data_IF_444380104139
#
_entry.id   IF_444380104139
#
_cell.length_a   1.000
_cell.length_b   1.000
_cell.length_c   1.000
_cell.angle_alpha   90.00
_cell.angle_beta   90.00
_cell.angle_gamma   90.00
#
_symmetry.space_group_name_H-M   'P 1'
#
loop_
_entity.id
_entity.type
_entity.pdbx_description
1 polymer ?
#
# COMPACT_ATOMS: atom_id res chain seq x y z
N UNK A 1 -21.05 -10.73 6.35
CA UNK A 1 -19.62 -10.78 6.21
C UNK A 1 -19.59 -9.45 4.96
N UNK A 2 -19.23 -8.38 5.21
CA UNK A 2 -19.29 -7.08 4.00
C UNK A 2 -18.90 -7.47 2.66
N UNK A 3 -19.32 -7.42 1.81
CA UNK A 3 -19.49 -7.42 0.16
C UNK A 3 -18.83 -5.99 -0.13
N UNK A 4 -17.26 -5.74 0.54
CA UNK A 4 -16.72 -4.82 -0.22
C UNK A 4 -16.41 -4.77 -1.30
N UNK A 5 -16.93 -3.59 -2.27
CA UNK A 5 -16.94 -3.63 -3.63
C UNK A 5 -15.73 -2.45 -4.19
N UNK A 6 -14.66 -2.14 -2.84
CA UNK A 6 -13.56 -1.33 -3.19
C UNK A 6 -13.01 -1.54 -2.04
N UNK A 7 -11.08 -1.22 -2.75
CA UNK A 7 -10.50 -1.68 -1.53
C UNK A 7 -9.45 -0.03 -1.24
N UNK A 8 -9.64 0.15 -0.17
CA UNK A 8 -8.77 1.28 0.75
C UNK A 8 -7.62 0.79 0.95
N UNK A 9 -6.65 0.23 0.45
CA UNK A 9 -5.59 -0.02 0.94
C UNK A 9 -4.56 1.00 0.52
N UNK A 10 -4.69 1.86 -0.44
CA UNK A 10 -3.38 3.08 -0.25
C UNK A 10 -4.28 4.55 -0.09
N UNK A 11 -5.59 4.65 0.57
CA UNK A 11 -6.17 5.49 0.97
C UNK A 11 -5.44 6.74 1.92
N UNK A 12 -5.35 7.91 1.69
CA UNK A 12 -4.32 8.89 2.29
C UNK A 12 -3.02 8.93 1.47
N UNK A 13 -2.47 8.01 0.57
CA UNK A 13 -0.88 8.48 -0.21
C UNK A 13 -1.34 9.44 -0.96
N UNK A 14 -0.50 10.52 -0.75
CA UNK A 14 -0.44 11.73 -1.78
C UNK A 14 0.96 11.39 -2.71
N UNK A 15 0.41 11.54 -3.92
CA UNK A 15 1.04 11.20 -5.13
C UNK A 15 1.49 11.96 -6.19
N UNK A 16 2.62 12.11 -6.86
CA UNK A 16 3.19 13.33 -7.99
C UNK A 16 2.44 12.95 -9.13
N UNK A 17 1.61 13.89 -9.89
CA UNK A 17 0.65 13.81 -10.21
C UNK A 17 1.56 13.42 -11.88
N UNK A 18 1.98 13.66 -12.14
CA UNK A 18 3.20 13.68 -13.43
C UNK A 18 3.52 12.22 -13.91
N UNK A 19 4.46 11.80 -11.98
CA UNK A 19 5.06 10.50 -12.03
C UNK A 19 4.31 9.29 -11.21
N UNK A 20 3.20 10.00 -10.82
CA UNK A 20 1.55 8.67 -11.28
C UNK A 20 1.41 8.30 -12.56
N UNK A 21 0.70 8.94 -13.88
CA UNK A 21 0.72 9.00 -14.79
C UNK A 21 1.57 8.33 -16.16
N UNK A 22 3.01 9.07 -15.99
CA UNK A 22 4.08 8.03 -16.57
C UNK A 22 4.26 6.71 -16.22
N UNK A 23 4.03 6.55 -14.97
CA UNK A 23 4.15 4.84 -14.49
C UNK A 23 2.89 3.84 -15.39
N UNK A 24 1.65 4.91 -14.61
CA UNK A 24 0.53 3.75 -14.78
C UNK A 24 0.32 3.83 -16.66
N UNK A 25 0.39 4.73 -17.34
CA UNK A 25 0.69 4.46 -18.94
C UNK A 25 1.43 3.61 -19.62
N UNK A 26 2.89 3.31 -19.16
CA UNK A 26 3.80 2.30 -19.37
C UNK A 26 2.80 0.94 -18.86
N UNK A 27 2.19 1.08 -17.92
CA UNK A 27 0.99 -0.26 -17.60
C UNK A 27 -0.30 -0.99 -18.30
N UNK A 28 -0.62 0.01 -19.81
CA UNK A 28 -1.77 -0.20 -19.96
C UNK A 28 -2.71 0.89 -19.36
N UNK A 29 -2.60 1.30 -18.17
CA UNK A 29 -3.93 1.91 -17.89
C UNK A 29 -4.12 3.44 -18.50
N UNK A 30 -5.30 3.95 -18.89
CA UNK A 30 -5.63 4.67 -19.54
C UNK A 30 -6.24 6.40 -18.69
N UNK A 31 -5.84 7.40 -18.67
CA UNK A 31 -5.52 8.41 -18.02
C UNK A 31 -6.25 9.69 -18.86
N UNK A 32 -7.57 9.73 -18.52
CA UNK A 32 -8.84 10.32 -18.53
C UNK A 32 -8.90 11.48 -17.44
N UNK A 33 -9.53 12.65 -18.07
CA UNK A 33 -10.35 13.78 -17.79
C UNK A 33 -11.42 13.47 -17.08
N UNK A 34 -12.18 12.91 -17.81
CA UNK A 34 -13.52 12.66 -17.68
C UNK A 34 -13.37 10.74 -16.63
N UNK A 35 -12.83 10.27 -17.08
CA UNK A 35 -12.93 8.40 -16.19
C UNK A 35 -11.47 8.45 -15.54
N UNK A 36 -10.49 9.24 -14.94
CA UNK A 36 -9.86 9.02 -13.90
C UNK A 36 -9.29 7.94 -14.66
N UNK A 37 -8.00 7.46 -14.07
CA UNK A 37 -7.09 6.33 -13.87
C UNK A 37 -7.70 5.10 -14.04
N UNK A 38 -7.81 4.81 -15.17
CA UNK A 38 -8.54 2.91 -15.14
C UNK A 38 -7.84 1.94 -16.50
N UNK A 39 -7.55 1.05 -16.05
CA UNK A 39 -6.85 -0.49 -16.50
C UNK A 39 -8.42 -1.46 -17.14
N UNK A 40 -8.13 -1.36 -18.18
CA UNK A 40 -9.51 -2.56 -18.68
C UNK A 40 -8.52 -3.95 -19.06
N UNK A 41 -9.05 -4.73 -19.20
CA UNK A 41 -9.03 -6.36 -18.52
C UNK A 41 -10.42 -6.76 -19.63
N UNK A 42 -10.13 -6.43 -20.85
CA UNK A 42 -11.39 -7.31 -21.95
C UNK A 42 -11.65 -8.70 -21.81
N UNK A 43 -10.73 -10.26 -21.58
CA UNK A 43 -11.34 -11.41 -21.21
C UNK A 43 -12.05 -11.14 -20.08
N UNK A 44 -11.86 -11.05 -18.97
CA UNK A 44 -12.34 -10.56 -17.92
C UNK A 44 -13.81 -10.15 -17.85
N UNK A 45 -14.06 -9.21 -18.72
CA UNK A 45 -14.56 -7.94 -18.80
C UNK A 45 -14.67 -6.82 -17.88
N UNK A 46 -13.91 -6.59 -17.39
CA UNK A 46 -13.42 -5.86 -16.12
C UNK A 46 -12.94 -4.32 -16.16
N UNK A 47 -13.11 -3.26 -15.47
CA UNK A 47 -12.63 -2.34 -15.53
C UNK A 47 -11.75 -2.02 -14.41
N UNK A 48 -10.61 -1.93 -13.84
CA UNK A 48 -9.83 -0.98 -12.87
C UNK A 48 -10.09 -0.18 -12.74
N UNK A 49 -10.30 0.89 -11.72
CA UNK A 49 -10.54 2.05 -11.55
C UNK A 49 -9.54 2.90 -10.60
N UNK A 50 -8.96 3.54 -10.12
CA UNK A 50 -8.26 4.57 -8.95
C UNK A 50 -8.60 5.68 -9.11
N UNK A 51 -9.19 6.04 -7.64
CA UNK A 51 -9.70 7.56 -7.57
C UNK A 51 -8.98 8.07 -6.41
N UNK A 52 -9.03 9.64 -6.70
CA UNK A 52 -8.35 10.28 -5.85
C UNK A 52 -9.16 11.46 -4.73
N UNK A 53 -8.49 11.94 -4.48
CA UNK A 53 -9.42 12.93 -3.27
C UNK A 53 -9.12 14.32 -3.73
N UNK A 54 -8.60 14.44 -4.95
CA UNK A 54 -8.70 15.72 -6.17
C UNK A 54 -8.52 15.45 -7.34
N UNK A 55 -8.47 16.39 -8.23
CA UNK A 55 -9.01 16.12 -9.66
C UNK A 55 -7.14 15.79 -10.00
N UNK A 56 -6.90 15.07 -10.92
CA UNK A 56 -5.98 14.44 -11.47
C UNK A 56 -4.87 15.53 -12.07
N UNK A 57 -6.04 16.62 -12.42
CA UNK A 57 -5.52 17.37 -13.28
C UNK A 57 -6.20 18.69 -13.47
N UNK A 58 -6.21 19.39 -11.80
CA UNK A 58 -6.92 20.32 -11.95
C UNK A 58 -5.24 21.46 -11.94
N UNK A 59 -5.81 22.45 -12.48
CA UNK A 59 -4.37 23.81 -13.25
C UNK A 59 -3.95 24.05 -12.39
N UNK A 60 -5.12 24.41 -10.63
CA UNK A 60 -4.73 24.86 -9.67
C UNK A 60 -3.58 24.14 -8.73
N UNK A 61 -2.08 24.39 -8.62
CA UNK A 61 -1.02 23.81 -8.13
C UNK A 61 -1.11 23.83 -6.39
N UNK A 62 -2.47 23.39 -5.97
CA UNK A 62 -2.64 23.73 -4.33
C UNK A 62 -2.69 23.01 -3.45
N UNK A 63 -2.80 21.58 -4.12
CA UNK A 63 -2.04 20.37 -3.51
C UNK A 63 -1.94 18.88 -4.32
N UNK A 64 -1.10 17.98 -3.96
CA UNK A 64 -1.67 16.50 -4.75
C UNK A 64 -2.81 15.57 -4.34
N UNK A 65 -3.00 15.03 -4.87
CA UNK A 65 -3.79 13.78 -5.19
C UNK A 65 -3.18 12.74 -3.92
N UNK A 66 -4.44 12.54 -3.14
CA UNK A 66 -4.66 11.84 -2.13
C UNK A 66 -5.34 10.52 -2.62
N UNK A 67 -4.83 9.38 -2.62
CA UNK A 67 -5.19 8.22 -3.28
C UNK A 67 -6.49 7.78 -2.27
N UNK A 68 -7.59 7.69 -3.00
CA UNK A 68 -8.82 6.86 -1.86
C UNK A 68 -9.19 5.48 -1.87
N UNK A 69 -9.63 5.07 -3.20
CA UNK A 69 -10.40 3.72 -3.58
C UNK A 69 -9.87 3.27 -5.00
N UNK A 70 -9.45 1.77 -4.83
CA UNK A 70 -9.48 0.73 -5.80
C UNK A 70 -11.12 0.10 -6.29
N UNK A 71 -11.57 0.39 -7.38
CA UNK A 71 -12.77 -0.56 -7.64
C UNK A 71 -12.51 -1.04 -8.83
N UNK A 72 -13.18 -2.15 -9.14
CA UNK A 72 -13.58 -2.91 -10.36
C UNK A 72 -15.00 -3.09 -10.69
N UNK A 73 -14.91 -2.57 -12.09
CA UNK A 73 -16.58 -2.54 -12.52
C UNK A 73 -16.59 -3.39 -13.42
N UNK A 74 -17.86 -4.12 -13.83
CA UNK A 74 -18.00 -4.57 -15.04
C UNK A 74 -18.32 -3.59 -16.39
N UNK A 75 -17.63 -4.08 -17.25
CA UNK A 75 -17.48 -3.33 -18.55
C UNK A 75 -19.16 -3.47 -19.21
N UNK A 76 -20.14 -3.98 -18.74
CA UNK A 76 -20.72 -4.43 -19.71
C UNK A 76 -22.29 -3.39 -19.32
N UNK A 77 -22.23 -3.50 -17.73
CA UNK A 77 -23.12 -2.99 -16.87
C UNK A 77 -22.57 -2.02 -16.38
N UNK A 78 -21.61 -1.24 -16.16
CA UNK A 78 -21.17 -0.71 -15.06
C UNK A 78 -20.93 -0.34 -13.90
N UNK A 79 -21.78 -1.48 -13.12
CA UNK A 79 -21.92 -1.84 -11.89
C UNK A 79 -20.72 -2.24 -10.53
N UNK A 80 -20.23 -1.69 -10.12
CA UNK A 80 -19.21 -2.31 -8.71
C UNK A 80 -19.19 -3.88 -8.84
N UNK A 81 -18.12 -4.42 -8.66
CA UNK A 81 -18.08 -5.87 -8.67
C UNK A 81 -17.37 -6.02 -6.92
N UNK A 82 -17.61 -6.77 -6.35
CA UNK A 82 -17.87 -7.54 -5.20
C UNK A 82 -16.11 -7.71 -5.46
N UNK A 83 -15.44 -7.35 -4.87
CA UNK A 83 -13.83 -8.08 -4.56
C UNK A 83 -13.32 -9.34 -4.42
N UNK A 84 -14.17 -9.74 -4.13
CA UNK A 84 -14.18 -11.25 -3.62
C UNK A 84 -14.37 -12.45 -5.19
N UNK A 85 -14.80 -11.70 -5.81
CA UNK A 85 -15.60 -12.02 -7.25
C UNK A 85 -14.53 -11.38 -8.25
N UNK A 86 -13.71 -10.59 -7.98
CA UNK A 86 -12.12 -10.22 -8.81
C UNK A 86 -11.25 -11.33 -8.96
N UNK A 87 -11.26 -11.59 -10.23
CA UNK A 87 -10.01 -12.79 -10.21
C UNK A 87 -8.78 -12.50 -9.58
N UNK A 88 -7.92 -13.50 -8.83
CA UNK A 88 -6.60 -12.90 -7.63
C UNK A 88 -5.85 -12.78 -8.82
N UNK A 89 -5.55 -13.18 -10.11
CA UNK A 89 -4.68 -12.59 -10.49
C UNK A 89 -4.32 -11.13 -11.21
N UNK A 90 -5.66 -10.57 -11.70
CA UNK A 90 -6.04 -9.51 -12.07
C UNK A 90 -5.83 -8.63 -10.89
N UNK A 91 -6.86 -9.09 -9.77
CA UNK A 91 -6.88 -8.58 -8.47
C UNK A 91 -5.31 -8.21 -7.97
N UNK A 92 -4.52 -8.60 -7.62
CA UNK A 92 -2.79 -8.99 -7.37
C UNK A 92 -2.04 -7.36 -8.31
N UNK A 93 -2.34 -8.04 -10.27
CA UNK A 93 -1.56 -6.72 -10.43
C UNK A 93 -2.04 -5.91 -10.21
N UNK A 94 -2.81 -5.45 -10.31
CA UNK A 94 -4.07 -4.02 -9.83
C UNK A 94 -2.76 -3.25 -8.62
N UNK A 95 -3.11 -4.11 -8.13
CA UNK A 95 -2.58 -3.89 -6.56
C UNK A 95 -0.79 -3.40 -6.86
N UNK A 96 -0.41 -3.79 -7.60
CA UNK A 96 1.70 -4.24 -7.55
C UNK A 96 1.65 -2.97 -8.75
N UNK A 97 0.71 -2.41 -9.40
CA UNK A 97 0.38 -1.00 -10.40
C UNK A 97 0.72 -0.39 -9.37
N UNK A 98 -0.46 0.13 -8.24
CA UNK A 98 -0.49 1.07 -7.55
C UNK A 98 0.47 1.00 -6.55
N UNK A 99 1.24 0.31 -5.73
CA UNK A 99 2.04 0.07 -4.47
C UNK A 99 3.25 0.10 -5.38
N UNK A 100 4.02 0.46 -6.97
CA UNK A 100 4.66 0.83 -7.42
C UNK A 100 4.62 2.52 -7.73
N UNK A 101 3.42 2.61 -7.51
CA UNK A 101 3.13 4.37 -7.74
C UNK A 101 3.12 4.67 -6.34
N UNK A 102 2.72 4.16 -4.86
CA UNK A 102 3.05 4.58 -3.96
C UNK A 102 4.56 4.54 -3.47
N UNK A 103 5.58 3.79 -4.05
CA UNK A 103 7.41 3.73 -3.68
C UNK A 103 7.90 5.18 -4.24
N UNK A 104 7.41 4.53 -5.96
CA UNK A 104 7.99 6.31 -6.54
C UNK A 104 7.41 7.43 -7.05
N UNK A 105 6.14 7.34 -6.67
CA UNK A 105 5.19 9.07 -6.79
C UNK A 105 5.00 9.75 -6.00
N UNK A 106 5.11 9.00 -4.63
CA UNK A 106 5.33 9.39 -3.19
C UNK A 106 5.21 11.34 -3.37
N UNK A 107 4.32 12.39 -2.55
CA UNK A 107 4.89 13.60 -2.41
C UNK A 107 6.05 13.48 -0.95
N UNK A 108 7.26 14.25 -1.76
CA UNK A 108 7.96 14.58 -0.33
C UNK A 108 9.40 13.59 -1.19
N UNK A 109 9.87 12.67 -2.27
CA UNK A 109 10.77 12.52 -2.66
C UNK A 109 11.52 11.30 -2.34
N UNK A 110 11.33 10.22 -1.34
CA UNK A 110 11.45 9.54 -0.67
C UNK A 110 10.61 8.57 -0.08
N UNK A 111 10.60 7.40 -0.47
CA UNK A 111 9.20 6.55 0.04
C UNK A 111 9.02 6.67 1.39
N UNK A 112 8.17 6.83 2.03
CA UNK A 112 7.56 6.96 3.65
C UNK A 112 8.29 5.98 4.28
N UNK A 113 8.04 4.93 3.77
CA UNK A 113 8.76 3.36 4.25
C UNK A 113 10.67 3.21 4.18
N UNK A 114 10.78 3.94 3.22
CA UNK A 114 11.98 3.26 3.05
C UNK A 114 12.97 4.65 3.35
N UNK A 115 12.41 5.85 3.41
CA UNK A 115 13.03 7.14 4.18
C UNK A 115 14.02 6.82 5.12
N UNK A 116 15.40 7.32 4.61
CA UNK A 116 16.45 7.89 5.74
C UNK A 116 16.18 7.61 7.23
N UNK A 117 15.24 8.29 7.43
CA UNK A 117 14.17 8.65 8.52
C UNK A 117 13.92 7.31 9.50
N UNK A 118 13.01 6.69 8.46
CA UNK A 118 11.94 5.45 8.87
C UNK A 118 12.71 4.39 8.99
N UNK A 119 13.95 4.11 8.25
CA UNK A 119 14.91 3.05 7.97
C UNK A 119 15.94 3.05 9.59
N UNK A 120 16.25 4.47 9.80
CA UNK A 120 16.73 4.85 11.46
C UNK A 120 15.99 4.18 12.18
N UNK A 121 14.82 5.14 12.52
CA UNK A 121 14.11 4.74 13.70
C UNK A 121 13.78 3.07 14.14
N UNK A 122 13.03 2.69 12.71
CA UNK A 122 12.63 0.78 12.72
C UNK A 122 14.01 0.28 13.08
N UNK A 123 15.52 0.76 12.90
CA UNK A 123 16.45 0.18 13.41
C UNK A 123 16.50 0.31 14.67
N UNK A 124 16.32 1.51 15.23
CA UNK A 124 16.41 1.55 16.57
C UNK A 124 14.95 0.85 17.98
N UNK A 125 13.82 0.57 16.93
CA UNK A 125 12.65 0.04 17.65
C UNK A 125 13.44 -1.37 17.31
N UNK A 126 14.09 -1.97 16.29
CA UNK A 126 14.00 -3.58 15.95
C UNK A 126 15.35 -4.16 17.36
N UNK A 127 16.31 -2.92 17.22
CA UNK A 127 17.46 -3.38 18.09
C UNK A 127 16.83 -3.40 19.63
N UNK A 128 16.29 -2.28 20.14
CA UNK A 128 15.71 -2.33 21.46
C UNK A 128 14.29 -3.54 21.77
N UNK A 129 13.59 -3.99 20.62
CA UNK A 129 13.20 -5.15 20.88
C UNK A 129 13.77 -6.71 20.71
N UNK A 130 14.65 -6.54 20.58
CA UNK A 130 15.60 -7.79 20.08
C UNK A 130 15.77 -7.46 21.39
N UNK A 131 16.63 -6.52 22.41
CA UNK A 131 17.23 -6.58 23.35
C UNK A 131 16.37 -6.82 24.40
N UNK A 132 14.99 -6.66 24.91
CA UNK A 132 13.45 -7.03 25.13
C UNK A 132 13.42 -8.61 25.14
N UNK A 133 13.08 -8.96 24.58
CA UNK A 133 12.77 -10.45 24.00
C UNK A 133 13.98 -11.20 23.98
N UNK A 134 15.34 -10.32 23.85
CA UNK A 134 16.21 -11.55 24.13
C UNK A 134 16.81 -12.78 23.06
N UNK A 135 16.09 -12.07 21.58
CA UNK A 135 16.56 -12.20 20.99
C UNK A 135 17.68 -12.26 20.69
N UNK A 136 19.18 -13.55 20.77
CA UNK A 136 20.49 -13.61 19.56
C UNK A 136 20.32 -13.80 18.24
N UNK A 137 19.37 -14.42 17.44
CA UNK A 137 19.53 -14.89 16.42
C UNK A 137 19.32 -14.03 15.18
N UNK A 138 19.64 -12.28 15.42
CA UNK A 138 19.17 -11.42 14.88
C UNK A 138 19.96 -10.45 14.51
N UNK A 139 21.16 -10.39 13.60
CA UNK A 139 22.16 -9.07 13.49
C UNK A 139 21.40 -7.98 12.56
N UNK A 140 21.90 -6.90 12.37
CA UNK A 140 21.19 -5.76 12.37
C UNK A 140 22.64 -5.13 11.54
N UNK A 141 22.22 -5.01 10.16
CA UNK A 141 23.21 -4.78 8.93
C UNK A 141 23.12 -3.88 7.83
N UNK A 142 23.55 -2.74 8.21
CA UNK A 142 23.18 -1.23 7.73
C UNK A 142 21.60 -1.44 7.36
N UNK A 143 20.87 -1.16 6.40
CA UNK A 143 19.53 -1.49 5.86
C UNK A 143 18.68 -3.09 6.20
N UNK A 144 19.07 -3.58 6.59
CA UNK A 144 18.68 -4.95 6.76
C UNK A 144 18.86 -5.81 8.28
N UNK A 145 17.61 -5.81 8.71
CA UNK A 145 17.84 -7.39 10.27
C UNK A 145 17.74 -8.51 9.30
N UNK A 146 18.93 -9.40 9.76
CA UNK A 146 19.51 -10.71 9.61
C UNK A 146 19.03 -11.56 10.29
N UNK A 147 18.27 -13.00 9.83
CA UNK A 147 17.73 -13.79 11.28
C UNK A 147 18.35 -15.04 10.61
N UNK A 148 19.11 -15.30 11.62
CA UNK A 148 19.51 -16.76 11.64
C UNK A 148 17.99 -17.91 12.25
N UNK A 149 17.73 -18.90 11.34
CA UNK A 149 16.80 -19.23 11.56
C UNK A 149 16.73 -21.12 11.39
N UNK A 150 15.75 -21.89 11.61
CA UNK A 150 16.20 -23.15 11.55
C UNK A 150 15.76 -23.48 9.94
N UNK A 151 15.42 -22.55 9.25
CA UNK A 151 15.11 -23.08 8.23
C UNK A 151 15.82 -22.05 7.02
N UNK A 152 16.48 -21.55 7.11
CA UNK A 152 18.02 -20.88 6.71
C UNK A 152 18.12 -19.41 7.28
N UNK A 153 18.90 -18.49 6.07
CA UNK A 153 18.84 -17.32 6.93
C UNK A 153 18.59 -16.10 6.07
N UNK A 154 17.71 -14.86 6.66
CA UNK A 154 16.59 -14.05 5.95
C UNK A 154 16.55 -13.19 6.22
N UNK A 155 17.27 -11.94 4.98
CA UNK A 155 16.95 -10.54 5.16
C UNK A 155 15.98 -9.83 5.23
N UNK A 156 15.77 -8.70 5.95
CA UNK A 156 14.17 -7.88 6.14
C UNK A 156 14.98 -6.64 6.26
N UNK A 157 14.38 -5.94 5.27
CA UNK A 157 15.00 -4.85 4.47
C UNK A 157 13.92 -3.81 5.56
N UNK A 158 14.87 -2.85 6.39
CA UNK A 158 14.16 -2.50 7.49
C UNK A 158 13.18 -0.91 6.92
N UNK A 159 13.51 -0.71 5.16
CA UNK A 159 12.59 0.14 5.05
C UNK A 159 11.57 -0.34 4.23
N UNK A 160 11.37 -1.16 3.29
CA UNK A 160 10.60 -1.64 2.53
C UNK A 160 9.58 -3.01 3.42
N UNK A 161 10.25 -3.59 4.28
CA UNK A 161 9.58 -5.01 5.05
C UNK A 161 10.27 -5.71 4.31
N UNK A 162 10.76 -6.02 2.66
CA UNK A 162 10.77 -6.81 1.66
C UNK A 162 11.80 -8.36 2.43
N UNK A 163 11.55 -9.40 2.28
CA UNK A 163 12.20 -10.45 2.81
C UNK A 163 13.10 -11.05 1.82
N UNK A 164 14.28 -11.47 2.31
CA UNK A 164 14.84 -12.64 1.42
C UNK A 164 15.64 -13.15 2.45
N UNK A 165 15.32 -14.90 1.63
CA UNK A 165 15.93 -15.96 1.78
C UNK A 165 17.53 -16.23 1.49
N UNK A 166 18.54 -16.26 1.95
CA UNK A 166 19.70 -16.56 1.30
C UNK A 166 19.94 -17.72 0.54
N UNK A 167 20.40 -17.42 -0.65
CA UNK A 167 20.26 -18.63 -1.74
C UNK A 167 19.18 -18.84 -2.67
N UNK A 168 18.39 -18.38 -2.11
CA UNK A 168 16.70 -18.62 -2.60
C UNK A 168 16.36 -17.51 -3.20
N UNK A 169 16.11 -15.98 -2.64
CA UNK A 169 15.52 -15.02 -3.48
C UNK A 169 14.50 -14.38 -2.39
N UNK A 170 13.80 -13.40 -3.35
CA UNK A 170 12.59 -12.95 -2.23
C UNK A 170 11.17 -14.14 -1.86
N UNK A 171 10.84 -13.44 -0.54
CA UNK A 171 10.14 -14.45 0.11
C UNK A 171 8.91 -13.33 0.62
N UNK A 172 7.76 -14.04 -0.32
CA UNK A 172 6.32 -12.94 -0.10
C UNK A 172 5.57 -13.72 0.91
N UNK A 173 5.83 -13.05 2.49
CA UNK A 173 4.93 -13.42 3.37
C UNK A 173 3.50 -12.55 2.91
N UNK A 174 2.38 -13.82 2.85
CA UNK A 174 1.09 -13.41 2.96
C UNK A 174 0.73 -13.23 4.26
N UNK A 175 0.23 -12.04 5.03
CA UNK A 175 -0.28 -12.31 6.53
C UNK A 175 -1.54 -12.27 6.31
N UNK A 176 -1.71 -13.62 7.07
CA UNK A 176 -3.23 -14.19 7.26
C UNK A 176 -3.92 -13.70 8.57
N UNK A 177 -4.26 -13.06 8.55
CA UNK A 177 -5.52 -11.98 9.18
C UNK A 177 -5.96 -12.88 9.94
N UNK A 178 -5.94 -14.59 10.33
CA UNK A 178 -6.56 -15.10 11.42
C UNK A 178 -6.77 -14.50 12.67
N UNK A 179 -7.95 -14.06 12.96
CA UNK A 179 -8.07 -13.67 14.50
C UNK A 179 -7.99 -14.99 15.50
N UNK A 180 -7.43 -15.01 15.86
CA UNK A 180 -7.14 -15.84 17.60
C UNK A 180 -5.58 -16.29 18.03
N UNK A 181 -5.28 -15.64 19.04
CA UNK A 181 -4.09 -16.18 20.03
C UNK A 181 -2.90 -15.19 19.78
N UNK A 182 -2.38 -14.58 20.58
CA UNK A 182 -0.78 -13.87 21.37
C UNK A 182 -0.77 -12.07 20.76
N UNK A 183 -1.75 -11.70 22.19
CA UNK A 183 -1.36 -9.67 22.01
C UNK A 183 -0.33 -9.75 21.90
N UNK A 184 0.53 -9.72 20.98
CA UNK A 184 2.14 -9.08 20.77
C UNK A 184 1.67 -8.32 19.80
N UNK A 185 1.05 -7.34 20.33
CA UNK A 185 1.40 -5.68 19.72
C UNK A 185 2.36 -5.08 19.49
N UNK A 186 3.15 -5.10 18.36
CA UNK A 186 4.26 -4.00 17.80
C UNK A 186 4.31 -2.88 18.29
N UNK A 187 4.97 -1.83 19.09
CA UNK A 187 4.27 -0.85 19.14
C UNK A 187 4.92 -0.13 17.93
N UNK A 188 4.13 -0.07 17.15
CA UNK A 188 4.19 0.71 15.82
C UNK A 188 3.88 2.26 16.17
N UNK A 189 4.83 2.72 16.22
CA UNK A 189 4.83 4.45 15.85
C UNK A 189 4.55 5.59 15.13
N UNK A 190 3.10 4.36 14.44
CA UNK A 190 2.33 5.05 13.31
C UNK A 190 1.19 5.53 14.54
N UNK A 191 0.83 6.82 14.69
CA UNK A 191 0.32 7.81 14.95
C UNK A 191 -1.00 7.46 13.83
N UNK A 192 -1.98 6.80 14.54
CA UNK A 192 -2.90 6.41 13.90
C UNK A 192 -3.50 7.77 13.60
N UNK A 193 -3.39 7.62 12.22
CA UNK A 193 -4.28 9.31 11.29
C UNK A 193 -5.53 8.34 11.19
N UNK A 194 -5.91 8.62 12.46
CA UNK A 194 -7.53 9.10 12.52
C UNK A 194 -7.47 10.30 11.95
N UNK A 195 -7.82 10.31 10.69
CA UNK A 195 -8.76 11.74 9.95
C UNK A 195 -9.79 11.77 11.05
N UNK A 196 -9.77 12.14 12.18
CA UNK A 196 -10.78 12.95 12.45
C UNK A 196 -11.38 14.27 12.10
N UNK A 197 -11.69 14.44 10.69
CA UNK A 197 -12.38 15.61 10.21
C UNK A 197 -13.26 16.03 10.98
N UNK A 198 -13.29 17.36 11.68
CA UNK A 198 -14.28 17.88 12.77
C UNK A 198 -15.35 18.79 11.86
N UNK A 199 -15.19 18.45 10.02
CA UNK A 199 -16.23 18.81 9.49
C UNK A 199 -17.63 18.37 9.19
N UNK A 200 -17.89 16.42 9.77
CA UNK A 200 -19.12 15.64 9.74
C UNK A 200 -19.54 15.61 10.62
N UNK A 201 -19.69 16.30 11.84
CA UNK A 201 -20.75 16.23 12.72
C UNK A 201 -21.22 17.57 12.97
N UNK A 202 -21.37 18.30 11.43
CA UNK A 202 -22.93 19.23 11.58
C UNK A 202 -24.12 19.16 10.83
N UNK A 203 -24.11 17.67 10.15
CA UNK A 203 -25.64 16.75 9.81
C UNK A 203 -25.96 16.27 10.35
N UNK A 204 -25.41 16.10 11.42
CA UNK A 204 -27.31 15.01 12.62
C UNK A 204 -27.73 15.66 13.10
N UNK A 205 -27.70 16.89 13.02
CA UNK A 205 -29.37 17.83 14.16
C UNK A 205 -29.70 18.77 13.27
N UNK A 206 -31.05 18.13 12.49
CA UNK A 206 -31.94 18.63 11.03
C UNK A 206 -32.66 17.91 10.78
#
# INVERSE_FOLDING_TARGET
MAHATHSRRYAGYQVQPKKTVALLEGRQWTVSYEEGLQKVFYSENLIASLHAMANWFSPSDTKAPTLEVIQFVDRATYKNVELSKVPLVLFSEVMRDVDLVVSVAHVGGVDPEASLTTVEMRRVIVSESLRLLKLGNVRIDSNYARIEGSLGEFAVHLGSGMVFKQATGALHIIPVHMQHRGRLFLPFLDEDTKIKDPQILMQLQG
#
